data_IF_158760882823
#
_entry.id   IF_158760882823
#
_cell.length_a   1.000
_cell.length_b   1.000
_cell.length_c   1.000
_cell.angle_alpha   90.00
_cell.angle_beta   90.00
_cell.angle_gamma   90.00
#
_symmetry.space_group_name_H-M   'P 1'
#
loop_
_entity.id
_entity.type
_entity.pdbx_description
1 polymer ?
#
# COMPACT_ATOMS: atom_id res chain seq x y z
N UNK A 1 -19.23 12.87 29.85
CA UNK A 1 -20.14 13.74 28.88
C UNK A 1 -20.66 14.75 29.22
N UNK A 2 -20.25 16.00 29.76
CA UNK A 2 -20.91 16.75 30.71
C UNK A 2 -21.56 17.65 28.73
N UNK A 3 -22.69 17.87 28.81
CA UNK A 3 -23.02 18.90 27.15
C UNK A 3 -22.32 20.18 28.23
N UNK A 4 -22.16 21.12 27.00
CA UNK A 4 -22.25 22.79 27.41
C UNK A 4 -23.43 22.85 27.72
N UNK A 5 -23.39 24.13 28.85
CA UNK A 5 -24.75 25.21 28.63
C UNK A 5 -25.85 25.66 27.60
N UNK A 6 -26.53 24.71 27.48
CA UNK A 6 -27.48 25.54 26.68
C UNK A 6 -27.45 26.87 25.89
N UNK A 7 -27.17 28.05 27.14
CA UNK A 7 -27.10 29.61 26.34
C UNK A 7 -26.25 29.47 25.51
N UNK A 8 -25.37 28.91 25.12
CA UNK A 8 -23.97 28.68 24.15
C UNK A 8 -24.66 28.23 22.52
N UNK A 9 -25.80 27.69 22.70
CA UNK A 9 -26.22 26.85 20.92
C UNK A 9 -27.38 28.27 20.43
N UNK A 10 -27.07 29.27 21.15
CA UNK A 10 -27.77 30.55 20.17
C UNK A 10 -27.17 31.32 18.52
N UNK A 11 -25.61 30.54 18.58
CA UNK A 11 -24.78 31.14 17.29
C UNK A 11 -25.00 30.31 16.52
N UNK A 12 -25.32 30.99 15.22
CA UNK A 12 -25.28 29.71 13.79
C UNK A 12 -24.27 29.85 13.55
N UNK A 13 -23.76 28.89 12.54
CA UNK A 13 -22.51 27.88 11.90
C UNK A 13 -22.17 27.51 12.90
N UNK A 14 -22.13 26.83 14.01
CA UNK A 14 -21.42 26.42 15.51
C UNK A 14 -21.04 25.00 14.67
N UNK A 15 -20.17 24.33 14.23
CA UNK A 15 -19.95 22.89 14.13
C UNK A 15 -18.98 23.07 14.94
N UNK A 16 -19.19 22.23 16.17
CA UNK A 16 -18.26 20.80 16.75
C UNK A 16 -17.42 22.00 17.70
N UNK A 17 -17.89 22.68 18.78
CA UNK A 17 -16.86 22.61 20.32
C UNK A 17 -15.89 21.42 20.86
N UNK A 18 -14.55 21.18 21.56
CA UNK A 18 -14.41 20.36 22.17
C UNK A 18 -14.03 21.52 23.86
N UNK A 19 -14.69 20.92 24.47
CA UNK A 19 -14.40 22.02 25.61
C UNK A 19 -13.58 21.41 26.86
N UNK A 20 -12.89 22.33 27.56
CA UNK A 20 -11.82 21.21 28.68
C UNK A 20 -11.96 21.73 29.66
N UNK A 21 -12.59 21.34 30.94
CA UNK A 21 -12.62 22.58 32.03
C UNK A 21 -11.54 21.81 33.23
N UNK A 22 -10.89 22.59 33.46
CA UNK A 22 -9.90 22.90 34.36
C UNK A 22 -10.74 23.46 36.00
N UNK A 23 -9.57 22.70 36.87
CA UNK A 23 -10.72 23.00 38.26
C UNK A 23 -8.97 23.66 38.86
N UNK A 24 -8.67 24.88 38.93
CA UNK A 24 -7.69 25.31 40.04
C UNK A 24 -8.26 26.51 40.87
N UNK A 25 -7.92 26.18 42.23
CA UNK A 25 -8.78 26.75 43.23
C UNK A 25 -10.09 27.27 42.96
N UNK A 26 -10.94 26.59 43.13
CA UNK A 26 -12.60 26.78 43.19
C UNK A 26 -13.39 27.93 42.09
N UNK A 27 -12.16 27.94 40.94
CA UNK A 27 -13.05 28.83 39.75
C UNK A 27 -12.93 28.02 38.49
N UNK A 28 -14.34 27.84 37.89
CA UNK A 28 -14.36 26.86 36.52
C UNK A 28 -13.84 27.95 35.37
N UNK A 29 -12.62 27.69 35.03
CA UNK A 29 -12.18 28.31 34.03
C UNK A 29 -12.70 27.21 32.51
N UNK A 30 -13.54 28.31 31.87
CA UNK A 30 -13.68 27.41 30.71
C UNK A 30 -13.03 27.70 29.52
N UNK A 31 -12.24 26.92 28.76
CA UNK A 31 -11.33 27.14 27.33
C UNK A 31 -12.33 27.20 26.10
N UNK A 32 -12.38 27.86 25.68
CA UNK A 32 -13.38 27.98 23.98
C UNK A 32 -12.56 27.61 22.94
N UNK A 33 -12.32 26.93 22.56
CA UNK A 33 -11.27 26.54 21.70
C UNK A 33 -11.53 26.74 20.48
N UNK A 34 -12.27 27.70 19.42
CA UNK A 34 -12.49 27.71 18.08
C UNK A 34 -11.59 27.30 17.09
N UNK A 35 -12.41 26.02 16.49
CA UNK A 35 -11.68 25.43 15.12
C UNK A 35 -11.80 26.28 14.33
N UNK A 36 -10.63 26.37 13.79
CA UNK A 36 -10.66 27.12 12.38
C UNK A 36 -11.46 26.79 11.59
N UNK A 37 -12.25 27.91 10.77
CA UNK A 37 -12.89 27.22 9.85
C UNK A 37 -11.79 26.53 8.71
N UNK A 38 -12.04 25.06 8.53
CA UNK A 38 -11.42 24.43 7.78
C UNK A 38 -10.72 25.30 6.33
N UNK A 39 -9.74 25.33 6.46
CA UNK A 39 -9.28 26.32 5.28
C UNK A 39 -9.72 26.30 4.02
N UNK A 40 -10.60 27.30 3.35
CA UNK A 40 -10.98 26.71 1.81
C UNK A 40 -10.12 25.91 0.87
N UNK A 41 -9.29 25.24 0.76
CA UNK A 41 -8.50 24.63 -0.11
C UNK A 41 -8.27 25.39 -1.29
N UNK A 42 -7.21 26.49 -1.31
CA UNK A 42 -6.76 27.02 -2.15
C UNK A 42 -7.15 26.44 -3.46
N UNK A 43 -6.65 25.27 -4.03
CA UNK A 43 -6.46 24.69 -5.35
C UNK A 43 -7.72 23.48 -5.36
N UNK A 44 -8.74 24.25 -4.74
CA UNK A 44 -10.21 23.62 -5.04
C UNK A 44 -10.82 24.54 -5.54
N UNK A 45 -10.32 25.69 -5.18
CA UNK A 45 -11.39 26.98 -5.56
C UNK A 45 -11.41 27.46 -7.17
N UNK A 46 -12.56 27.89 -7.49
CA UNK A 46 -12.65 28.26 -9.07
C UNK A 46 -11.43 29.60 -9.18
N UNK A 47 -11.24 29.55 -10.91
CA UNK A 47 -10.26 31.03 -10.88
C UNK A 47 -11.91 32.40 -10.76
N UNK A 48 -11.14 33.12 -10.19
CA UNK A 48 -12.31 34.38 -10.11
C UNK A 48 -11.64 35.58 -11.10
N UNK A 49 -11.68 36.33 -11.94
CA UNK A 49 -11.55 37.68 -12.70
C UNK A 49 -11.34 39.06 -11.53
N UNK A 50 -12.38 38.70 -10.80
CA UNK A 50 -12.72 40.06 -9.69
C UNK A 50 -13.52 41.07 -10.61
N UNK A 51 -13.34 42.37 -9.58
CA UNK A 51 -14.21 43.21 -9.96
C UNK A 51 -14.16 44.26 -10.56
N UNK A 52 -12.56 44.19 -10.96
CA UNK A 52 -12.15 45.54 -11.49
C UNK A 52 -11.60 45.00 -12.93
N UNK A 53 -11.52 45.92 -13.78
CA UNK A 53 -10.87 45.78 -15.41
C UNK A 53 -9.77 46.24 -15.65
N UNK A 54 -8.33 46.02 -14.90
CA UNK A 54 -6.92 45.68 -15.44
C UNK A 54 -7.27 44.20 -16.37
N UNK A 55 -6.16 44.16 -16.80
CA UNK A 55 -5.61 42.91 -17.61
C UNK A 55 -4.06 42.34 -16.82
N UNK A 56 -4.40 41.26 -15.40
CA UNK A 56 -3.20 40.88 -15.56
C UNK A 56 -2.96 39.52 -15.43
N UNK A 57 -2.23 38.89 -16.22
CA UNK A 57 -1.79 37.59 -16.62
C UNK A 57 -1.85 37.21 -15.17
N UNK A 58 -2.76 35.93 -15.06
CA UNK A 58 -2.35 35.24 -13.35
C UNK A 58 -2.20 33.34 -14.02
N UNK A 59 -1.96 32.77 -13.09
CA UNK A 59 -2.35 31.31 -12.88
C UNK A 59 -3.42 30.71 -12.26
N UNK A 60 -3.60 30.15 -12.28
CA UNK A 60 -4.93 29.36 -11.36
C UNK A 60 -4.53 27.82 -11.07
N UNK A 61 -5.06 27.24 -10.60
CA UNK A 61 -4.89 25.49 -10.34
C UNK A 61 -6.27 24.70 -10.88
N UNK A 62 -6.53 24.11 -11.95
CA UNK A 62 -7.62 23.56 -12.42
C UNK A 62 -7.31 21.93 -11.74
N UNK A 63 -8.29 21.62 -10.56
CA UNK A 63 -8.49 20.48 -10.22
C UNK A 63 -9.11 19.14 -10.88
N UNK A 64 -9.86 19.82 -11.57
CA UNK A 64 -10.18 18.64 -12.63
C UNK A 64 -9.54 18.01 -13.79
N UNK A 65 -8.59 18.75 -14.45
CA UNK A 65 -7.39 18.09 -14.99
C UNK A 65 -5.91 18.55 -14.46
N UNK A 66 -5.78 18.75 -13.03
CA UNK A 66 -4.88 18.94 -12.69
C UNK A 66 -3.30 19.07 -13.30
N UNK A 67 -4.23 20.63 -13.53
CA UNK A 67 -3.13 21.57 -14.27
C UNK A 67 -3.24 23.38 -13.56
N UNK A 68 -1.67 23.68 -13.56
CA UNK A 68 -2.22 25.35 -13.74
C UNK A 68 -2.11 25.77 -14.95
N UNK A 69 -3.19 26.72 -15.10
CA UNK A 69 -3.89 26.64 -16.11
C UNK A 69 -3.86 28.68 -16.34
N UNK A 70 -3.55 29.24 -17.23
CA UNK A 70 -3.54 30.82 -17.29
C UNK A 70 -5.04 31.57 -17.28
N UNK A 71 -4.85 32.72 -16.68
CA UNK A 71 -6.20 33.40 -16.61
C UNK A 71 -5.94 34.87 -16.64
N UNK A 72 -7.36 35.80 -17.15
CA UNK A 72 -6.93 37.02 -16.62
C UNK A 72 -7.65 37.89 -15.31
N UNK A 73 -6.59 38.32 -14.30
CA UNK A 73 -7.05 38.94 -13.56
C UNK A 73 -7.37 40.30 -13.14
N UNK A 74 -8.35 40.81 -13.24
CA UNK A 74 -9.01 42.04 -13.08
C UNK A 74 -8.38 43.55 -11.85
N UNK A 75 -7.72 42.59 -11.30
CA UNK A 75 -6.63 43.66 -10.56
C UNK A 75 -7.18 43.78 -8.83
N UNK A 76 -8.43 43.30 -8.68
CA UNK A 76 -8.69 43.32 -7.26
C UNK A 76 -10.12 42.60 -7.26
N UNK A 77 -10.34 42.25 -5.85
CA UNK A 77 -11.36 41.41 -5.87
C UNK A 77 -10.62 40.09 -6.07
N UNK A 78 -11.49 38.80 -6.49
CA UNK A 78 -11.08 37.54 -6.30
C UNK A 78 -11.26 36.43 -5.57
N UNK A 79 -10.41 35.36 -5.70
CA UNK A 79 -10.11 34.07 -4.46
C UNK A 79 -8.57 34.07 -4.60
N UNK A 80 -8.43 33.27 -3.46
CA UNK A 80 -6.56 32.98 -3.44
C UNK A 80 -5.78 31.60 -4.45
N UNK A 81 -6.88 30.78 -5.60
CA UNK A 81 -6.34 30.46 -6.56
C UNK A 81 -5.93 31.43 -7.63
N UNK A 82 -4.73 32.13 -7.49
CA UNK A 82 -4.09 33.86 -8.16
C UNK A 82 -2.96 33.42 -7.59
N UNK A 83 -2.04 33.03 -9.00
CA UNK A 83 -0.77 32.81 -8.89
C UNK A 83 0.10 34.04 -9.84
N UNK A 84 0.86 34.42 -9.26
CA UNK A 84 1.86 35.31 -10.14
C UNK A 84 2.52 34.74 -11.17
N UNK A 85 3.30 33.35 -10.97
CA UNK A 85 4.14 32.09 -11.63
C UNK A 85 3.01 31.09 -12.03
N UNK A 86 3.44 29.97 -13.41
CA UNK A 86 2.77 28.88 -13.28
C UNK A 86 3.66 27.61 -11.98
N UNK A 87 5.08 28.30 -11.75
CA UNK A 87 5.51 28.04 -10.58
C UNK A 87 5.75 27.81 -9.41
N UNK A 88 4.77 28.93 -8.64
CA UNK A 88 4.12 29.37 -7.17
C UNK A 88 2.61 28.82 -7.47
N UNK A 89 2.10 28.50 -8.21
CA UNK A 89 0.73 27.43 -8.93
C UNK A 89 1.14 25.99 -8.61
N UNK A 90 2.30 25.77 -9.23
CA UNK A 90 2.49 24.57 -8.86
C UNK A 90 3.32 23.72 -7.79
N UNK A 91 4.20 25.09 -6.70
CA UNK A 91 4.89 24.68 -5.59
C UNK A 91 3.91 24.52 -4.84
N UNK A 92 2.62 25.81 -4.87
CA UNK A 92 1.48 25.43 -3.88
C UNK A 92 0.56 24.45 -3.96
N UNK A 93 -0.13 24.34 -5.43
CA UNK A 93 -1.42 23.60 -5.49
C UNK A 93 -1.05 21.44 -5.73
N UNK A 94 0.87 21.39 -6.59
CA UNK A 94 1.04 20.29 -6.66
C UNK A 94 2.00 19.90 -5.50
N UNK A 95 2.26 20.08 -4.93
CA UNK A 95 2.71 20.03 -3.30
C UNK A 95 2.14 18.49 -2.94
N UNK A 96 0.62 18.13 -2.83
CA UNK A 96 -0.09 17.39 -2.51
C UNK A 96 -0.73 16.25 -3.68
N UNK A 97 0.59 16.24 -5.15
CA UNK A 97 0.15 15.45 -6.09
C UNK A 97 1.49 14.07 -5.78
N UNK A 98 0.90 13.04 -5.65
CA UNK A 98 1.70 11.90 -5.33
C UNK A 98 1.80 11.19 -6.54
N UNK A 99 2.76 10.12 -7.47
CA UNK A 99 2.68 9.08 -8.08
C UNK A 99 2.08 8.60 -8.17
N UNK A 100 1.45 7.19 -8.77
CA UNK A 100 0.87 5.94 -8.80
C UNK A 100 1.25 5.32 -7.71
N UNK A 101 0.00 4.79 -6.86
CA UNK A 101 -0.34 4.40 -5.61
C UNK A 101 0.44 5.07 -4.62
N UNK A 102 0.88 6.09 -4.24
CA UNK A 102 1.40 7.13 -3.09
C UNK A 102 0.24 7.88 -2.77
N UNK A 103 0.72 8.33 -1.52
CA UNK A 103 -0.44 9.21 -0.79
C UNK A 103 0.29 10.51 0.14
N UNK A 104 0.25 11.24 -0.16
CA UNK A 104 1.05 12.64 0.62
C UNK A 104 0.57 12.53 1.87
N UNK A 105 1.62 13.16 3.00
CA UNK A 105 1.09 13.14 4.28
C UNK A 105 1.96 14.57 4.55
N UNK A 106 1.07 15.15 5.39
CA UNK A 106 1.86 16.20 5.69
C UNK A 106 3.00 16.21 7.27
N UNK A 107 2.29 15.33 7.77
CA UNK A 107 3.41 14.00 8.73
C UNK A 107 2.53 13.00 9.06
N UNK A 108 3.47 12.21 8.50
CA UNK A 108 4.28 10.77 8.95
C UNK A 108 5.32 10.61 9.97
N UNK A 109 4.89 9.67 11.80
CA UNK A 109 5.78 9.74 12.50
C UNK A 109 7.22 9.15 11.95
N UNK A 110 8.14 9.67 12.03
CA UNK A 110 9.37 8.90 11.57
C UNK A 110 9.40 7.48 12.02
N UNK A 111 9.86 6.24 11.05
CA UNK A 111 9.84 5.29 11.61
C UNK A 111 8.64 3.98 10.90
N UNK A 112 7.94 5.27 10.43
CA UNK A 112 6.34 4.90 10.00
C UNK A 112 6.04 4.94 8.80
N UNK A 113 6.63 5.53 8.25
CA UNK A 113 6.45 6.31 6.66
C UNK A 113 5.47 5.27 5.56
N UNK A 114 6.36 4.27 5.33
CA UNK A 114 5.92 3.14 4.51
C UNK A 114 6.67 1.68 4.84
N UNK A 115 5.52 0.43 4.20
CA UNK A 115 6.91 -0.28 3.93
C UNK A 115 7.62 -0.12 2.71
N UNK A 116 8.76 -1.24 2.60
CA UNK A 116 9.80 -1.34 1.57
C UNK A 116 9.96 -2.84 0.75
N UNK A 117 10.15 -3.49 0.08
CA UNK A 117 10.41 -4.12 -0.84
C UNK A 117 11.54 -5.13 0.16
N UNK A 118 12.06 -3.91 0.58
CA UNK A 118 13.83 -5.01 1.83
C UNK A 118 12.92 -5.03 2.96
N UNK A 119 11.91 -4.37 3.26
CA UNK A 119 11.54 -4.35 5.04
C UNK A 119 10.11 -4.20 4.89
N UNK A 120 9.47 -5.23 5.17
CA UNK A 120 7.75 -5.26 5.64
C UNK A 120 7.68 -5.12 7.02
N UNK A 121 8.09 -4.13 8.46
CA UNK A 121 7.98 -4.02 9.33
C UNK A 121 6.58 -4.25 10.06
N UNK A 122 6.02 -5.06 10.49
CA UNK A 122 4.93 -5.27 11.03
C UNK A 122 4.83 -4.50 12.91
N UNK A 123 5.88 -3.83 13.30
CA UNK A 123 5.66 -3.40 13.94
C UNK A 123 6.42 -2.01 14.35
N UNK A 124 6.14 -0.77 13.57
CA UNK A 124 7.25 -0.16 12.85
C UNK A 124 7.77 0.86 14.73
N UNK A 125 8.62 1.35 14.88
CA UNK A 125 9.12 1.83 15.88
C UNK A 125 8.95 3.09 14.90
N UNK A 126 7.83 3.89 15.60
CA UNK A 126 7.16 5.31 15.44
C UNK A 126 8.25 6.22 16.28
N UNK A 127 8.62 7.41 16.06
CA UNK A 127 8.90 8.52 17.11
C UNK A 127 8.29 9.88 16.55
N UNK A 128 8.47 10.52 17.59
CA UNK A 128 7.19 11.82 17.40
C UNK A 128 7.55 12.64 16.53
N UNK A 129 8.82 12.58 16.07
CA UNK A 129 8.98 13.57 14.74
C UNK A 129 7.96 13.07 13.57
N UNK A 130 8.17 14.50 12.82
CA UNK A 130 7.14 13.94 11.29
C UNK A 130 8.27 14.03 10.45
N UNK A 131 7.82 13.23 9.32
CA UNK A 131 8.32 12.98 7.43
C UNK A 131 6.91 13.91 6.62
N UNK A 132 7.67 14.57 6.21
CA UNK A 132 6.37 15.03 5.09
C UNK A 132 6.64 14.85 3.89
N UNK A 133 5.57 14.36 2.82
CA UNK A 133 6.17 13.81 1.94
C UNK A 133 5.14 12.70 0.83
N UNK A 134 5.20 12.43 -0.22
CA UNK A 134 4.70 11.12 -0.65
C UNK A 134 4.92 9.63 -0.24
N UNK A 135 4.48 9.38 -0.03
CA UNK A 135 4.31 7.39 0.75
C UNK A 135 3.57 6.76 0.35
N UNK A 136 3.73 5.16 0.22
CA UNK A 136 3.24 4.26 -0.93
C UNK A 136 2.12 4.04 0.15
N UNK A 137 0.47 3.89 -0.44
CA UNK A 137 -0.36 3.57 -0.07
C UNK A 137 -0.35 2.21 0.39
N UNK A 138 -1.03 2.19 2.44
CA UNK A 138 -1.37 1.05 2.52
C UNK A 138 -1.00 -0.53 1.72
N UNK A 139 -0.61 -1.10 1.70
CA UNK A 139 -0.71 -2.59 0.52
C UNK A 139 0.29 -2.34 -0.25
N UNK A 140 0.98 -1.09 -0.65
CA UNK A 140 2.03 -0.90 -1.50
C UNK A 140 3.43 -0.98 -0.83
N UNK A 141 4.78 -1.55 -1.43
CA UNK A 141 5.64 -1.47 -0.98
C UNK A 141 6.86 -0.59 -2.01
N UNK A 142 7.66 0.54 -1.41
CA UNK A 142 9.05 1.15 -2.20
C UNK A 142 9.83 0.01 -2.78
N UNK A 143 9.91 0.13 -4.19
CA UNK A 143 10.57 -0.63 -5.02
C UNK A 143 12.03 -0.09 -5.11
N UNK A 144 13.04 -0.67 -5.11
CA UNK A 144 14.70 -0.14 -5.28
C UNK A 144 14.75 1.30 -6.90
N UNK A 145 13.66 0.96 -7.29
CA UNK A 145 13.71 2.09 -8.23
C UNK A 145 12.81 3.42 -8.27
N UNK A 146 12.53 3.07 -6.83
CA UNK A 146 11.51 4.18 -6.28
C UNK A 146 9.80 4.32 -6.33
N UNK A 147 9.48 3.34 -7.08
CA UNK A 147 8.20 2.97 -7.45
C UNK A 147 7.63 2.34 -6.53
N UNK A 148 5.69 2.88 -6.03
CA UNK A 148 5.40 1.62 -4.92
C UNK A 148 4.51 0.86 -5.81
N UNK A 149 5.14 -0.25 -5.64
CA UNK A 149 4.65 -1.84 -6.43
C UNK A 149 3.42 -2.54 -5.17
N UNK A 150 3.29 -3.84 -5.58
CA UNK A 150 2.75 -4.81 -4.91
C UNK A 150 3.74 -5.85 -4.36
N UNK A 151 3.82 -6.35 -3.05
CA UNK A 151 4.82 -7.47 -2.13
C UNK A 151 5.29 -8.33 -4.31
N UNK A 152 4.54 -8.69 -4.13
CA UNK A 152 5.04 -9.76 -5.30
C UNK A 152 5.70 -9.16 -6.08
N UNK A 153 5.99 -7.91 -6.40
CA UNK A 153 6.89 -7.36 -7.73
C UNK A 153 8.36 -6.84 -7.17
N UNK A 154 8.24 -7.39 -5.79
CA UNK A 154 9.38 -7.04 -5.15
C UNK A 154 10.52 -8.07 -5.26
N UNK A 155 11.78 -7.84 -6.10
CA UNK A 155 12.57 -8.53 -6.03
C UNK A 155 13.41 -9.30 -4.71
N UNK A 156 13.17 -10.70 -4.79
CA UNK A 156 13.86 -11.41 -3.86
C UNK A 156 14.16 -10.63 -2.39
N UNK A 157 13.81 -10.51 -1.42
CA UNK A 157 13.71 -9.63 -0.69
C UNK A 157 14.56 -10.08 0.46
N UNK A 158 14.31 -8.89 1.87
CA UNK A 158 15.82 -8.96 2.66
C UNK A 158 16.29 -10.45 3.23
N UNK A 159 14.66 -11.17 3.22
CA UNK A 159 15.08 -12.74 4.41
C UNK A 159 15.83 -13.85 2.84
N UNK A 160 15.03 -13.39 2.09
CA UNK A 160 16.15 -14.40 1.10
C UNK A 160 17.79 -13.99 0.62
N UNK A 161 17.86 -13.18 1.25
CA UNK A 161 19.19 -12.64 1.09
C UNK A 161 20.45 -12.89 2.13
N UNK A 162 19.81 -13.38 3.49
CA UNK A 162 20.33 -14.07 4.07
C UNK A 162 20.86 -15.10 4.20
N UNK A 163 22.40 -15.46 4.65
CA UNK A 163 22.70 -16.56 4.50
C UNK A 163 22.52 -17.78 5.23
N UNK A 164 22.52 -19.28 4.58
CA UNK A 164 22.42 -20.48 5.26
C UNK A 164 22.51 -20.17 6.89
N UNK A 165 21.57 -20.49 8.16
CA UNK A 165 22.36 -20.87 9.15
C UNK A 165 21.35 -21.64 9.78
N UNK A 166 22.37 -22.40 10.63
CA UNK A 166 21.68 -23.58 11.04
C UNK A 166 21.37 -23.14 12.22
N UNK A 167 21.24 -22.13 13.03
CA UNK A 167 21.04 -22.11 14.40
C UNK A 167 21.41 -22.92 15.08
N UNK A 168 21.48 -23.20 16.21
CA UNK A 168 22.62 -23.29 17.80
C UNK A 168 21.79 -24.33 18.98
N UNK A 169 20.20 -25.01 18.31
CA UNK A 169 19.65 -25.66 18.41
C UNK A 169 20.21 -27.18 18.66
N UNK A 170 19.66 -28.46 19.14
CA UNK A 170 19.78 -30.20 19.11
C UNK A 170 18.82 -30.63 18.48
N UNK A 171 18.08 -30.01 17.42
CA UNK A 171 16.73 -30.63 17.00
C UNK A 171 17.15 -30.39 15.58
N UNK A 172 17.48 -31.50 15.00
CA UNK A 172 17.17 -31.51 13.30
C UNK A 172 15.85 -31.71 12.49
N UNK A 173 15.72 -30.39 12.32
CA UNK A 173 14.05 -29.93 11.30
C UNK A 173 14.93 -30.00 9.76
N UNK A 174 14.41 -30.75 8.66
CA UNK A 174 14.58 -30.81 7.18
C UNK A 174 13.76 -29.45 6.93
N UNK A 175 14.55 -28.38 6.68
CA UNK A 175 13.96 -27.43 5.91
C UNK A 175 14.44 -26.39 4.43
N UNK A 176 14.41 -25.99 4.26
CA UNK A 176 14.95 -25.22 2.76
C UNK A 176 15.05 -23.35 2.94
N UNK A 177 16.00 -23.26 2.42
CA UNK A 177 16.65 -21.78 2.13
C UNK A 177 16.89 -21.02 0.93
N UNK A 178 16.53 -20.27 0.25
CA UNK A 178 17.18 -19.78 -0.14
C UNK A 178 18.84 -19.64 -0.75
N UNK A 179 19.42 -19.85 -1.65
CA UNK A 179 20.51 -19.96 -2.10
C UNK A 179 20.80 -18.79 -3.31
N UNK A 180 21.29 -17.56 -2.76
CA UNK A 180 21.10 -16.36 -3.56
C UNK A 180 22.01 -16.81 -4.79
N UNK A 181 23.42 -17.30 -4.87
CA UNK A 181 24.16 -17.63 -5.63
C UNK A 181 24.08 -18.67 -6.57
N UNK A 182 23.42 -19.61 -6.35
CA UNK A 182 22.85 -20.81 -7.34
C UNK A 182 21.47 -20.33 -7.89
N UNK A 183 20.64 -19.17 -7.12
CA UNK A 183 19.30 -18.76 -7.49
C UNK A 183 18.43 -19.88 -7.18
N UNK A 184 18.59 -20.67 -6.07
CA UNK A 184 17.67 -22.20 -5.96
C UNK A 184 17.56 -22.33 -4.94
N UNK A 185 16.64 -22.47 -4.40
CA UNK A 185 16.32 -22.95 -2.82
C UNK A 185 16.76 -24.73 -2.58
N UNK A 186 17.53 -24.51 -1.65
CA UNK A 186 17.90 -25.84 -1.51
C UNK A 186 18.12 -26.15 -0.20
N UNK A 187 17.81 -27.73 -0.08
CA UNK A 187 17.52 -28.32 1.40
C UNK A 187 18.67 -28.06 2.61
N UNK A 188 18.44 -27.99 3.64
CA UNK A 188 19.20 -27.67 4.96
C UNK A 188 18.70 -28.39 5.86
N UNK A 189 19.58 -28.96 7.32
CA UNK A 189 18.66 -29.28 8.57
C UNK A 189 19.13 -28.10 9.09
N UNK A 190 18.15 -27.35 9.80
CA UNK A 190 18.06 -26.31 11.10
C UNK A 190 18.02 -27.02 12.37
N UNK A 191 18.79 -26.82 13.35
CA UNK A 191 19.04 -27.33 14.52
C UNK A 191 17.93 -27.12 15.49
N UNK A 192 16.72 -26.18 15.24
CA UNK A 192 15.50 -25.94 15.95
C UNK A 192 15.19 -24.70 17.36
N UNK A 193 16.76 -24.69 17.00
CA UNK A 193 16.71 -23.01 17.90
C UNK A 193 17.39 -22.52 17.16
N UNK A 194 17.08 -20.84 17.13
CA UNK A 194 17.88 -19.84 16.42
C UNK A 194 17.66 -19.77 15.16
N UNK A 195 18.55 -18.83 14.10
CA UNK A 195 18.99 -19.77 12.94
C UNK A 195 18.64 -17.87 12.12
N UNK A 196 18.00 -17.77 11.35
CA UNK A 196 17.65 -16.90 10.24
C UNK A 196 16.27 -17.31 9.55
N UNK A 197 15.83 -15.74 8.93
CA UNK A 197 14.13 -15.97 8.20
C UNK A 197 14.22 -16.55 6.92
N UNK A 198 15.59 -17.07 6.39
CA UNK A 198 16.20 -17.62 5.05
C UNK A 198 15.47 -19.08 5.53
N UNK A 199 14.72 -19.86 6.03
CA UNK A 199 13.88 -21.06 6.50
C UNK A 199 12.66 -21.38 6.28
N UNK A 200 12.80 -21.87 5.20
CA UNK A 200 11.26 -22.07 5.07
C UNK A 200 11.16 -24.07 5.04
N UNK A 201 9.34 -24.37 5.50
CA UNK A 201 9.00 -26.08 5.31
C UNK A 201 9.38 -26.33 4.63
N UNK A 202 9.05 -25.78 3.34
CA UNK A 202 9.00 -27.11 2.09
C UNK A 202 9.75 -25.82 0.81
N UNK A 203 10.65 -26.81 -0.01
CA UNK A 203 10.62 -26.39 -1.39
C UNK A 203 10.23 -25.22 -2.10
N UNK A 204 8.56 -25.78 -2.12
CA UNK A 204 7.66 -24.61 -3.02
C UNK A 204 7.54 -23.63 -2.39
N UNK A 205 7.46 -23.61 -0.98
CA UNK A 205 7.24 -22.19 0.15
C UNK A 205 8.64 -21.36 -0.34
N UNK A 206 9.94 -21.96 -0.31
CA UNK A 206 11.15 -21.02 -0.46
C UNK A 206 11.04 -20.35 -1.86
N UNK A 207 10.40 -21.38 -2.45
CA UNK A 207 10.31 -20.24 -4.14
C UNK A 207 9.58 -19.92 -4.47
N UNK A 208 8.46 -19.81 -3.62
CA UNK A 208 7.13 -18.90 -3.84
C UNK A 208 7.61 -17.83 -3.29
N UNK A 209 8.40 -17.71 -2.34
CA UNK A 209 8.81 -16.54 -1.41
C UNK A 209 10.13 -16.08 -2.07
N UNK A 210 10.94 -16.60 -2.42
CA UNK A 210 12.55 -15.94 -2.79
C UNK A 210 12.63 -16.02 -4.22
N UNK A 211 11.60 -16.89 -5.08
CA UNK A 211 11.97 -17.34 -6.83
C UNK A 211 11.24 -16.36 -7.48
N UNK A 212 10.23 -15.96 -6.47
CA UNK A 212 8.40 -15.90 -6.90
C UNK A 212 7.46 -16.93 -7.06
N UNK A 213 6.43 -16.91 -7.25
CA UNK A 213 5.65 -18.33 -7.83
C UNK A 213 6.55 -18.52 -9.33
N UNK A 214 6.92 -19.80 -9.47
CA UNK A 214 6.76 -20.15 -10.59
C UNK A 214 5.68 -20.47 -11.50
N UNK A 215 5.38 -19.02 -12.12
CA UNK A 215 4.63 -18.82 -13.63
C UNK A 215 3.27 -19.26 -13.38
N UNK A 216 2.57 -18.96 -11.98
CA UNK A 216 1.19 -19.48 -11.40
C UNK A 216 0.71 -20.58 -12.46
N UNK A 217 1.11 -21.60 -12.19
CA UNK A 217 0.30 -22.65 -12.80
C UNK A 217 -0.74 -22.66 -12.63
N UNK A 218 -1.51 -21.90 -11.37
CA UNK A 218 -2.95 -21.99 -10.93
C UNK A 218 -3.37 -20.40 -11.42
N UNK A 219 -2.95 -19.55 -12.04
CA UNK A 219 -3.74 -18.60 -12.69
C UNK A 219 -3.19 -18.46 -14.43
N UNK A 220 -2.68 -19.27 -15.16
CA UNK A 220 -2.61 -19.93 -16.77
C UNK A 220 -4.42 -20.27 -17.18
N UNK A 221 -4.71 -19.79 -18.70
CA UNK A 221 -5.75 -20.03 -18.56
C UNK A 221 -6.42 -21.72 -18.80
N UNK A 222 -7.49 -21.80 -18.88
CA UNK A 222 -7.75 -23.58 -19.35
C UNK A 222 -7.64 -23.70 -20.76
N UNK A 223 -6.91 -24.77 -21.14
CA UNK A 223 -6.98 -25.41 -21.91
C UNK A 223 -7.07 -26.60 -22.36
N UNK A 224 -8.50 -26.60 -23.24
CA UNK A 224 -8.28 -28.09 -23.91
C UNK A 224 -7.25 -29.42 -24.16
N UNK A 225 -6.42 -28.60 -24.76
CA UNK A 225 -5.37 -29.36 -25.88
C UNK A 225 -6.23 -29.57 -27.27
N UNK A 226 -5.30 -30.31 -28.28
CA UNK A 226 -5.70 -30.66 -29.33
C UNK A 226 -5.54 -31.94 -29.98
N UNK A 227 -5.44 -33.22 -28.67
CA UNK A 227 -5.39 -34.46 -29.48
C UNK A 227 -7.13 -35.24 -29.35
N UNK A 228 -6.94 -36.36 -29.44
CA UNK A 228 -8.26 -37.02 -29.74
C UNK A 228 -9.25 -37.91 -28.44
N UNK A 229 -8.26 -37.97 -27.57
CA UNK A 229 -9.02 -38.38 -26.08
C UNK A 229 -9.64 -38.08 -25.44
N UNK A 230 -10.78 -37.95 -24.05
CA UNK A 230 -11.52 -37.36 -23.71
C UNK A 230 -11.14 -37.85 -21.71
N UNK A 231 -10.08 -36.69 -21.66
CA UNK A 231 -9.55 -37.51 -20.26
C UNK A 231 -10.21 -36.41 -19.79
N UNK A 232 -10.25 -37.04 -18.09
CA UNK A 232 -11.50 -36.37 -17.27
C UNK A 232 -10.15 -35.77 -16.42
N UNK A 233 -9.99 -34.15 -16.11
CA UNK A 233 -8.62 -33.73 -15.23
C UNK A 233 -9.43 -32.30 -14.75
N UNK A 234 -8.59 -31.72 -13.83
CA UNK A 234 -9.43 -30.43 -13.21
C UNK A 234 -7.83 -29.27 -13.63
N UNK A 235 -8.86 -28.29 -13.34
CA UNK A 235 -8.14 -26.87 -13.77
C UNK A 235 -8.01 -25.81 -11.98
N UNK A 236 -7.46 -25.04 -12.01
CA UNK A 236 -7.85 -24.28 -10.82
C UNK A 236 -8.46 -22.71 -11.65
N UNK A 237 -9.88 -22.64 -11.24
CA UNK A 237 -10.71 -21.63 -11.50
C UNK A 237 -10.80 -20.78 -10.90
N UNK A 238 -10.05 -19.17 -11.15
CA UNK A 238 -9.65 -18.56 -10.23
C UNK A 238 -10.86 -17.51 -10.37
N UNK A 239 -11.77 -17.42 -10.60
CA UNK A 239 -12.95 -16.85 -10.87
C UNK A 239 -14.06 -17.28 -9.57
N UNK A 240 -13.79 -18.68 -10.25
CA UNK A 240 -14.60 -19.39 -8.79
C UNK A 240 -13.59 -19.35 -7.40
N UNK A 241 -12.67 -19.51 -7.58
CA UNK A 241 -11.62 -19.76 -6.25
C UNK A 241 -11.41 -21.13 -6.41
N UNK A 242 -11.54 -22.16 -7.27
CA UNK A 242 -12.19 -23.38 -6.92
C UNK A 242 -11.32 -24.15 -7.84
N UNK A 243 -10.62 -25.64 -7.63
CA UNK A 243 -10.65 -26.20 -8.84
C UNK A 243 -12.32 -27.27 -9.77
N UNK A 244 -11.95 -26.92 -10.32
CA UNK A 244 -13.03 -27.66 -11.43
C UNK A 244 -12.26 -28.57 -12.42
N UNK A 245 -13.79 -29.73 -12.60
CA UNK A 245 -12.82 -30.37 -13.88
C UNK A 245 -13.19 -29.90 -15.29
N UNK A 246 -12.33 -30.07 -16.26
CA UNK A 246 -12.89 -30.65 -17.35
C UNK A 246 -12.41 -31.51 -18.71
N UNK A 247 -12.40 -31.36 -19.34
CA UNK A 247 -12.31 -32.44 -20.55
C UNK A 247 -11.22 -32.29 -21.57
N UNK A 248 -9.87 -32.52 -20.98
CA UNK A 248 -8.46 -32.67 -22.05
C UNK A 248 -8.45 -33.67 -23.04
N UNK A 249 -8.14 -33.02 -24.08
CA UNK A 249 -8.20 -33.71 -25.51
C UNK A 249 -7.15 -34.87 -25.26
N UNK A 250 -5.63 -34.56 -24.39
CA UNK A 250 -4.50 -36.10 -24.37
C UNK A 250 -3.68 -35.20 -25.23
N UNK A 251 -3.18 -34.12 -25.69
CA UNK A 251 -1.74 -33.61 -26.09
C UNK A 251 -2.04 -31.89 -26.11
N UNK A 252 -1.29 -31.18 -26.28
CA UNK A 252 -0.98 -29.76 -25.85
C UNK A 252 -1.40 -29.40 -24.72
N UNK A 253 -1.99 -28.26 -24.59
CA UNK A 253 -2.20 -27.40 -23.43
C UNK A 253 -1.35 -26.88 -22.49
N UNK A 254 -1.56 -26.41 -20.95
CA UNK A 254 -0.74 -26.00 -20.33
C UNK A 254 -0.78 -26.74 -19.15
N UNK A 255 -0.24 -26.06 -18.55
CA UNK A 255 0.60 -26.71 -16.91
C UNK A 255 -1.04 -26.69 -15.67
N UNK A 256 -1.86 -26.16 -16.01
CA UNK A 256 -3.12 -25.82 -15.58
C UNK A 256 -3.86 -26.99 -15.53
N UNK A 257 -3.93 -28.54 -15.14
CA UNK A 257 -4.26 -29.28 -15.48
C UNK A 257 -3.58 -30.47 -15.32
N UNK A 258 -4.34 -30.56 -14.08
CA UNK A 258 -3.97 -31.64 -13.01
C UNK A 258 -4.80 -33.12 -12.63
N UNK A 259 -4.31 -34.28 -12.38
CA UNK A 259 -5.15 -36.11 -12.66
C UNK A 259 -6.30 -35.88 -11.67
N UNK A 260 -5.86 -35.04 -10.61
CA UNK A 260 -7.02 -34.90 -9.45
C UNK A 260 -7.11 -33.41 -8.76
N UNK A 261 -8.84 -33.54 -8.29
CA UNK A 261 -8.86 -32.24 -7.40
C UNK A 261 -8.05 -31.85 -6.40
N UNK A 262 -7.75 -33.03 -5.96
CA UNK A 262 -7.01 -33.04 -4.23
C UNK A 262 -5.59 -32.66 -4.98
N UNK A 263 -4.83 -33.06 -5.91
CA UNK A 263 -3.62 -32.43 -6.41
C UNK A 263 -3.91 -30.92 -6.78
N UNK A 264 -4.80 -30.65 -7.58
CA UNK A 264 -5.13 -29.23 -7.58
C UNK A 264 -5.15 -28.29 -6.29
N UNK A 265 -6.10 -29.19 -5.30
CA UNK A 265 -6.29 -28.10 -4.04
C UNK A 265 -5.32 -27.72 -3.47
N UNK A 266 -4.16 -28.78 -3.25
CA UNK A 266 -3.02 -29.08 -2.64
C UNK A 266 -1.79 -27.76 -3.51
N UNK A 267 -2.09 -27.98 -4.89
CA UNK A 267 -1.46 -27.26 -5.46
C UNK A 267 -1.34 -25.36 -5.18
N UNK A 268 -2.93 -25.14 -5.64
CA UNK A 268 -3.26 -24.07 -5.67
C UNK A 268 -4.15 -23.13 -4.61
N UNK A 269 -4.43 -24.07 -3.35
CA UNK A 269 -5.50 -23.60 -1.97
C UNK A 269 -3.90 -23.50 -1.26
N UNK A 270 -3.82 -21.95 -0.58
CA UNK A 270 -2.34 -21.76 0.27
C UNK A 270 -2.99 -22.00 1.40
N UNK A 271 -2.68 -22.92 2.54
CA UNK A 271 -2.98 -22.96 3.93
C UNK A 271 -1.90 -22.02 4.60
N UNK A 272 -1.96 -21.16 5.49
CA UNK A 272 -1.26 -20.37 6.21
C UNK A 272 -0.41 -20.71 6.89
N UNK A 273 1.21 -20.45 6.84
CA UNK A 273 2.25 -20.96 7.57
C UNK A 273 1.77 -21.44 9.26
N UNK A 274 2.52 -22.01 9.59
CA UNK A 274 2.94 -22.74 11.30
C UNK A 274 3.94 -21.86 11.26
N UNK A 275 3.59 -21.11 12.32
CA UNK A 275 5.08 -20.58 13.44
C UNK A 275 5.00 -21.86 14.29
N UNK A 276 6.47 -22.60 13.47
CA UNK A 276 7.25 -23.03 14.44
C UNK A 276 8.70 -23.06 13.47
N UNK A 277 9.86 -22.24 14.05
CA UNK A 277 10.89 -21.40 13.79
C UNK A 277 10.81 -20.40 13.13
#
# INVERSE_FOLDING_TARGET
LQTCPRSLLAIPDALKWKCSVFHRNSVQVVFLLRREPAEANICEAPYDEGRCRAAFPRFYFNSTVQECLNFTYGGCGGNENNFHTKKDCIDECFKKICPKNEVYYECIPKGCEEDTCTNKNPYPRCYKMCSTGCFCRQGFYRHYNGTCVKFKQCPHGPICRQSLDLGNGNRWLRRYYYNSKRDKCLQFWCSGEGGNLNNFGTRIECNEFCQGPPLSICNLPLEYGNGNYALRRYYYDRKKGKCVHFWYRGNGGNQNNFGTRIQCDKVCKVSLPHKDC
#
